data_IF_404230112027
#
_entry.id   IF_404230112027
#
_cell.length_a   1.000
_cell.length_b   1.000
_cell.length_c   1.000
_cell.angle_alpha   90.00
_cell.angle_beta   90.00
_cell.angle_gamma   90.00
#
_symmetry.space_group_name_H-M   'P 1'
#
loop_
_entity.id
_entity.type
_entity.pdbx_description
1 polymer ?
#
# COMPACT_ATOMS: atom_id res chain seq x y z
N UNK A 1 56.14 14.41 12.08
CA UNK A 1 55.30 13.16 11.88
C UNK A 1 55.72 12.82 10.77
N UNK A 2 56.43 10.83 10.13
CA UNK A 2 56.79 10.42 9.12
C UNK A 2 55.91 10.58 8.36
N UNK A 3 55.84 10.93 6.79
CA UNK A 3 55.30 10.71 5.68
C UNK A 3 54.22 9.93 5.50
N UNK A 4 54.79 8.80 5.72
CA UNK A 4 54.21 7.36 5.47
C UNK A 4 52.94 7.42 6.49
N UNK A 5 53.15 8.33 7.81
CA UNK A 5 51.78 8.21 8.66
C UNK A 5 50.68 9.09 8.40
N UNK A 6 51.30 10.06 7.97
CA UNK A 6 50.40 11.05 7.06
C UNK A 6 49.44 10.09 6.10
N UNK A 7 50.19 9.73 5.21
CA UNK A 7 49.33 8.36 4.35
C UNK A 7 48.40 7.91 5.00
N UNK A 8 49.04 7.11 5.60
CA UNK A 8 48.03 5.65 6.47
C UNK A 8 46.74 6.62 7.59
N UNK A 9 46.71 7.33 7.74
CA UNK A 9 45.84 8.69 8.27
C UNK A 9 44.64 9.23 7.30
N UNK A 10 44.93 9.45 6.27
CA UNK A 10 44.66 10.05 4.93
C UNK A 10 43.62 8.83 4.55
N UNK A 11 44.51 7.65 4.51
CA UNK A 11 43.86 6.25 3.75
C UNK A 11 43.08 5.80 4.78
N UNK A 12 42.78 5.37 5.83
CA UNK A 12 42.14 5.67 7.30
C UNK A 12 40.38 6.84 7.15
N UNK A 13 41.00 7.78 6.85
CA UNK A 13 40.04 8.84 6.99
C UNK A 13 38.92 8.46 5.67
N UNK A 14 39.24 8.68 4.93
CA UNK A 14 38.61 8.21 3.41
C UNK A 14 37.92 7.22 3.35
N UNK A 15 38.14 5.98 4.55
CA UNK A 15 37.28 4.60 4.19
C UNK A 15 36.32 4.82 5.32
N UNK A 16 36.83 5.51 6.65
CA UNK A 16 35.72 5.66 7.96
C UNK A 16 34.54 6.58 6.90
N UNK A 17 34.93 7.48 6.23
CA UNK A 17 33.83 8.84 5.53
C UNK A 17 33.20 7.59 4.25
N UNK A 18 33.64 7.18 3.97
CA UNK A 18 32.71 6.31 3.01
C UNK A 18 31.64 5.11 3.61
N UNK A 19 31.92 4.46 4.56
CA UNK A 19 31.44 3.60 5.64
C UNK A 19 30.12 4.60 6.07
N UNK A 20 30.03 5.98 6.34
CA UNK A 20 29.24 6.20 6.79
C UNK A 20 28.13 7.07 5.51
N UNK A 21 28.92 7.03 4.42
CA UNK A 21 27.79 7.66 3.53
C UNK A 21 26.91 6.68 2.62
N UNK A 22 27.77 4.93 2.75
CA UNK A 22 26.56 3.89 2.74
C UNK A 22 25.66 3.50 3.69
N UNK A 23 26.40 3.67 5.35
CA UNK A 23 25.31 3.26 6.16
C UNK A 23 23.65 3.56 6.70
N UNK A 24 23.64 5.05 6.10
CA UNK A 24 22.55 5.71 6.32
C UNK A 24 21.52 5.70 4.73
N UNK A 25 20.78 4.58 4.69
CA UNK A 25 19.19 4.27 3.66
C UNK A 25 18.99 5.28 3.56
N UNK A 26 19.02 6.16 2.44
CA UNK A 26 18.03 7.29 2.27
C UNK A 26 16.67 6.92 2.01
N UNK A 27 15.56 6.10 2.45
CA UNK A 27 14.70 6.05 2.34
C UNK A 27 13.76 7.44 3.04
N UNK A 28 13.10 7.87 1.42
CA UNK A 28 12.27 8.99 1.75
C UNK A 28 11.03 8.55 1.82
N UNK A 29 10.66 8.81 3.15
CA UNK A 29 9.27 8.50 4.15
C UNK A 29 8.34 8.72 2.83
N UNK A 30 7.38 8.71 2.30
CA UNK A 30 6.43 8.67 1.25
C UNK A 30 5.22 8.98 2.42
N UNK A 31 4.28 9.91 2.33
CA UNK A 31 2.85 10.07 2.99
C UNK A 31 1.88 9.09 2.26
N UNK A 32 1.12 7.70 3.11
CA UNK A 32 0.23 7.11 2.42
C UNK A 32 -0.65 7.86 1.68
N UNK A 33 -1.19 8.99 2.28
CA UNK A 33 -1.81 9.51 2.06
C UNK A 33 -2.21 11.05 1.27
N UNK A 34 -1.01 11.10 0.16
CA UNK A 34 -0.63 12.31 -0.51
C UNK A 34 -1.29 12.55 -2.05
N UNK A 35 -1.61 10.84 -2.08
CA UNK A 35 -2.81 11.34 -3.27
C UNK A 35 -4.21 10.78 -2.97
N UNK A 36 -4.12 9.23 -2.31
CA UNK A 36 -5.39 8.77 -2.10
C UNK A 36 -5.27 8.83 -0.70
N UNK A 37 -6.62 9.74 0.10
CA UNK A 37 -6.97 9.39 1.33
C UNK A 37 -7.91 8.29 2.10
N UNK A 38 -8.61 8.12 1.11
CA UNK A 38 -9.05 6.46 1.27
C UNK A 38 -9.27 5.94 -0.18
N UNK A 39 -9.29 4.33 0.02
CA UNK A 39 -9.25 3.73 1.22
C UNK A 39 -7.20 3.46 1.67
N UNK A 40 -6.81 3.14 2.65
CA UNK A 40 -5.59 3.34 2.96
C UNK A 40 -5.08 2.17 3.61
N UNK A 41 -3.46 1.65 3.14
CA UNK A 41 -3.33 0.37 3.78
C UNK A 41 -3.31 -0.30 5.15
N UNK A 42 -3.16 0.99 5.99
CA UNK A 42 -3.96 0.67 7.70
C UNK A 42 -5.45 0.44 8.16
N UNK A 43 -6.36 1.40 7.04
CA UNK A 43 -7.73 0.81 7.42
C UNK A 43 -8.09 0.80 5.65
N UNK A 44 -7.46 -0.96 5.42
CA UNK A 44 -8.59 -0.96 4.12
C UNK A 44 -9.84 -0.89 3.81
N UNK A 45 -10.66 -0.81 2.71
CA UNK A 45 -11.80 -0.83 2.38
C UNK A 45 -12.44 -2.26 2.70
N UNK A 46 -13.04 -2.57 3.27
CA UNK A 46 -14.18 -4.36 3.13
C UNK A 46 -15.34 -3.94 1.61
N UNK A 47 -14.99 -4.64 1.06
CA UNK A 47 -16.21 -5.00 -0.46
C UNK A 47 -17.05 -6.17 -1.15
N UNK A 48 -17.74 -6.28 -1.18
CA UNK A 48 -18.38 -7.11 -1.77
C UNK A 48 -18.34 -7.42 -3.58
N UNK A 49 -18.57 -8.62 -4.06
CA UNK A 49 -19.46 -8.36 -5.57
C UNK A 49 -20.16 -7.61 -5.59
N UNK A 50 -20.21 -6.83 -6.82
CA UNK A 50 -21.45 -5.95 -7.32
C UNK A 50 -21.40 -4.52 -6.30
N UNK A 51 -21.07 -4.45 -4.94
CA UNK A 51 -21.10 -3.82 -4.35
C UNK A 51 -20.05 -2.52 -4.91
N UNK A 52 -19.92 -1.73 -4.05
CA UNK A 52 -19.06 -0.16 -4.34
C UNK A 52 -17.98 0.61 -3.68
N UNK A 53 -16.71 0.47 -4.37
CA UNK A 53 -15.87 0.89 -3.71
C UNK A 53 -15.78 2.71 -3.72
N UNK A 54 -16.09 3.13 -2.48
CA UNK A 54 -15.93 4.46 -2.29
C UNK A 54 -14.32 4.78 -2.00
N UNK A 55 -13.82 5.80 -2.70
CA UNK A 55 -12.56 6.30 -2.78
C UNK A 55 -12.47 7.93 -2.84
N UNK A 56 -11.56 8.58 -1.49
CA UNK A 56 -11.15 9.48 -1.63
C UNK A 56 -9.97 10.10 -2.05
N UNK A 57 -9.86 10.92 -3.24
CA UNK A 57 -8.42 11.09 -3.68
C UNK A 57 -8.26 12.80 -3.48
N UNK A 58 -7.10 13.08 -2.84
CA UNK A 58 -6.10 14.74 -2.85
C UNK A 58 -5.71 14.86 -4.45
N UNK A 59 -6.63 15.66 -5.40
CA UNK A 59 -6.47 16.38 -6.52
C UNK A 59 -6.77 17.21 -6.43
N UNK A 60 -6.14 18.08 -7.79
CA UNK A 60 -7.13 19.26 -8.04
C UNK A 60 -8.28 19.22 -8.53
N UNK A 61 -9.37 20.58 -8.41
CA UNK A 61 -10.77 20.49 -8.76
C UNK A 61 -10.75 20.00 -10.10
N UNK A 62 -9.72 20.40 -10.77
CA UNK A 62 -9.61 20.26 -12.78
C UNK A 62 -9.10 18.88 -12.81
N UNK A 63 -9.21 17.89 -12.24
CA UNK A 63 -8.96 16.53 -12.57
C UNK A 63 -9.86 15.70 -12.94
N UNK A 64 -9.41 14.89 -13.87
CA UNK A 64 -10.29 13.95 -14.74
C UNK A 64 -10.12 13.07 -15.22
N UNK A 65 -10.81 12.27 -16.12
CA UNK A 65 -10.83 10.70 -16.70
C UNK A 65 -9.91 9.64 -15.99
N UNK A 66 -11.18 9.89 -14.69
CA UNK A 66 -10.76 8.63 -13.28
C UNK A 66 -11.03 7.49 -14.27
N UNK A 67 -9.66 6.42 -14.08
CA UNK A 67 -9.79 5.20 -14.16
C UNK A 67 -9.36 3.85 -12.72
N UNK A 68 -9.86 3.08 -12.41
CA UNK A 68 -9.81 2.66 -10.84
C UNK A 68 -9.53 1.18 -11.21
N UNK A 69 -8.54 0.54 -10.65
CA UNK A 69 -7.98 -1.03 -10.92
C UNK A 69 -7.98 -1.38 -9.06
N UNK A 70 -8.35 -2.41 -9.25
CA UNK A 70 -7.85 -3.55 -8.34
C UNK A 70 -6.48 -4.41 -8.75
N UNK A 71 -5.83 -4.68 -7.87
CA UNK A 71 -4.88 -5.45 -8.40
C UNK A 71 -3.64 -6.07 -7.36
N UNK A 72 -2.98 -6.91 -7.69
CA UNK A 72 -2.09 -7.81 -7.19
C UNK A 72 -0.93 -8.35 -7.89
N UNK A 73 -0.31 -8.85 -8.11
CA UNK A 73 1.28 -9.28 -8.62
C UNK A 73 0.82 -10.31 -9.94
N UNK A 74 -0.49 -11.29 -9.80
CA UNK A 74 -1.23 -11.99 -10.43
C UNK A 74 -2.56 -11.77 -11.55
N UNK A 75 -2.91 -10.57 -10.99
CA UNK A 75 -4.31 -10.38 -11.79
C UNK A 75 -4.34 -8.54 -11.40
N UNK A 76 -5.11 -8.13 -12.97
CA UNK A 76 -5.71 -6.92 -12.39
C UNK A 76 -6.96 -6.44 -12.87
N UNK A 77 -8.18 -6.08 -12.38
CA UNK A 77 -8.86 -5.82 -13.05
C UNK A 77 -9.82 -4.23 -13.00
N UNK A 78 -10.21 -3.91 -14.32
CA UNK A 78 -10.61 -2.80 -14.22
C UNK A 78 -11.77 -2.07 -13.28
N UNK A 79 -12.21 -1.36 -12.52
CA UNK A 79 -13.62 -0.64 -11.87
C UNK A 79 -14.08 0.22 -13.05
N UNK A 80 -15.55 0.13 -12.42
CA UNK A 80 -16.63 0.95 -13.59
C UNK A 80 -16.71 1.93 -12.27
N UNK A 81 -16.48 3.51 -12.94
CA UNK A 81 -16.32 4.32 -12.42
C UNK A 81 -18.01 4.73 -11.96
N UNK A 82 -18.88 4.89 -11.31
CA UNK A 82 -20.35 5.25 -10.77
C UNK A 82 -20.82 6.32 -10.95
N UNK A 83 -19.78 7.19 -9.88
CA UNK A 83 -20.24 8.67 -9.44
C UNK A 83 -18.82 8.92 -9.15
N UNK A 84 -18.59 10.34 -9.71
CA UNK A 84 -17.43 11.46 -9.49
C UNK A 84 -18.00 12.61 -9.03
N UNK A 85 -17.62 13.35 -7.84
CA UNK A 85 -17.89 14.49 -6.66
C UNK A 85 -16.86 15.00 -6.64
N UNK A 86 -16.86 16.32 -6.61
CA UNK A 86 -15.77 17.33 -5.99
C UNK A 86 -16.15 18.12 -4.98
N UNK A 87 -15.79 17.88 -3.61
CA UNK A 87 -16.18 18.56 -2.43
C UNK A 87 -15.49 18.91 -1.61
N UNK A 88 -14.89 19.75 -0.69
CA UNK A 88 -14.76 19.86 0.48
C UNK A 88 -13.32 19.54 0.70
N UNK A 89 -12.31 20.22 -0.79
CA UNK A 89 -11.08 20.02 -1.44
C UNK A 89 -10.94 18.70 -2.06
N UNK A 90 -11.72 17.43 -2.12
CA UNK A 90 -11.37 16.44 -2.40
C UNK A 90 -12.37 16.02 -3.61
N UNK A 91 -11.58 14.70 -4.09
CA UNK A 91 -12.65 13.86 -5.04
C UNK A 91 -13.21 12.68 -4.34
N UNK A 92 -14.28 12.70 -4.46
CA UNK A 92 -14.94 11.80 -3.88
C UNK A 92 -15.62 10.65 -5.00
N UNK A 93 -15.06 9.50 -5.00
CA UNK A 93 -15.16 8.57 -6.13
C UNK A 93 -16.04 6.83 -5.83
N UNK A 94 -16.81 6.81 -6.58
CA UNK A 94 -17.35 5.56 -6.27
C UNK A 94 -16.95 4.39 -7.40
N UNK A 95 -16.95 3.32 -7.46
CA UNK A 95 -16.26 2.52 -8.04
C UNK A 95 -17.24 0.73 -7.98
N UNK A 96 -17.67 0.06 -8.98
CA UNK A 96 -18.58 -1.08 -8.79
C UNK A 96 -17.45 -2.00 -9.04
N UNK A 97 -17.66 -2.91 -7.98
CA UNK A 97 -16.61 -3.89 -7.72
C UNK A 97 -17.11 -5.62 -8.68
N UNK A 98 -16.66 -5.54 -10.06
CA UNK A 98 -16.76 -6.56 -10.91
C UNK A 98 -17.09 -8.19 -9.88
N UNK A 99 -18.43 -8.71 -10.30
CA UNK A 99 -18.13 -9.94 -9.44
C UNK A 99 -17.03 -11.62 -10.06
N UNK A 100 -16.94 -12.84 -9.37
CA UNK A 100 -16.10 -13.59 -9.68
C UNK A 100 -14.84 -12.92 -10.01
N UNK A 101 -14.22 -12.16 -9.14
CA UNK A 101 -12.65 -11.78 -8.75
C UNK A 101 -12.53 -12.78 -7.04
N UNK A 102 -11.55 -13.05 -7.39
CA UNK A 102 -11.35 -14.00 -6.20
C UNK A 102 -10.71 -13.13 -4.94
N UNK A 103 -11.64 -13.20 -4.13
CA UNK A 103 -11.91 -12.85 -2.90
C UNK A 103 -10.53 -12.65 -1.89
N UNK A 104 -9.45 -11.33 -1.82
CA UNK A 104 -8.42 -11.02 -1.86
C UNK A 104 -8.50 -9.85 -0.89
N UNK A 105 -7.06 -9.33 -0.54
CA UNK A 105 -6.61 -8.12 -0.45
C UNK A 105 -5.84 -8.16 -1.61
N UNK A 106 -6.43 -6.56 -2.09
CA UNK A 106 -5.39 -5.88 -3.63
C UNK A 106 -5.03 -4.50 -2.82
N UNK A 107 -4.37 -3.99 -4.12
CA UNK A 107 -3.75 -2.34 -4.50
C UNK A 107 -4.54 -1.82 -5.03
N UNK A 108 -4.89 -0.62 -4.93
CA UNK A 108 -6.21 0.17 -5.46
C UNK A 108 -4.93 0.53 -6.20
N UNK A 109 -5.60 0.75 -7.87
CA UNK A 109 -4.68 1.80 -8.87
C UNK A 109 -5.10 2.67 -9.15
N UNK A 110 -5.46 3.99 -9.35
CA UNK A 110 -6.05 4.81 -10.00
C UNK A 110 -5.11 5.89 -10.93
N UNK A 111 -5.63 6.34 -11.87
CA UNK A 111 -5.26 7.18 -13.12
C UNK A 111 -5.93 7.97 -13.23
N UNK A 112 -5.77 9.24 -13.76
CA UNK A 112 -6.21 10.10 -14.05
C UNK A 112 -5.54 11.30 -14.73
N UNK A 113 -6.13 12.44 -15.20
CA UNK A 113 -5.45 13.39 -15.55
C UNK A 113 -5.65 14.63 -14.73
N UNK A 114 -4.52 15.18 -14.09
CA UNK A 114 -4.53 16.31 -13.46
C UNK A 114 -3.38 17.60 -13.94
N UNK A 115 -3.42 18.08 -14.85
CA UNK A 115 -2.52 18.85 -15.75
C UNK A 115 -1.45 17.91 -16.40
N UNK A 116 -1.08 16.60 -15.91
CA UNK A 116 -0.83 15.48 -16.56
C UNK A 116 -1.30 14.41 -16.50
N UNK A 117 -1.00 13.06 -17.17
CA UNK A 117 -1.62 12.15 -16.80
C UNK A 117 -0.79 11.40 -15.61
N UNK A 118 -1.82 11.10 -14.31
CA UNK A 118 -0.72 10.59 -13.43
C UNK A 118 -1.54 9.01 -12.88
N UNK A 119 -0.54 7.99 -12.67
CA UNK A 119 -0.86 7.47 -12.13
C UNK A 119 -0.37 7.16 -10.04
N UNK A 120 -1.30 6.74 -9.30
CA UNK A 120 -0.89 6.30 -8.25
C UNK A 120 -1.41 5.12 -7.73
N UNK A 121 -0.52 4.11 -7.00
CA UNK A 121 -0.50 2.52 -6.75
C UNK A 121 -1.06 2.73 -4.65
N UNK A 122 -2.31 2.91 -4.48
CA UNK A 122 -2.07 2.74 -2.70
C UNK A 122 -2.37 0.91 -2.65
N UNK A 123 -1.80 0.74 -2.17
CA UNK A 123 -1.04 -0.71 -1.98
C UNK A 123 -1.98 -1.45 -0.60
N UNK A 124 -2.48 -2.67 -1.04
CA UNK A 124 -3.01 -3.51 0.04
C UNK A 124 -4.44 -3.00 0.99
N UNK A 125 -4.83 -1.63 0.24
CA UNK A 125 -6.43 -1.04 0.74
C UNK A 125 -7.53 -1.22 -0.05
N UNK A 126 -8.17 -2.35 -0.70
CA UNK A 126 -8.87 -2.76 -1.01
C UNK A 126 -9.44 -4.70 -0.46
N UNK A 127 -9.95 -4.90 0.51
CA UNK A 127 -10.33 -6.47 0.63
C UNK A 127 -11.30 -6.44 -0.03
N UNK A 128 -11.63 -7.11 -1.11
CA UNK A 128 -13.11 -8.05 -1.37
C UNK A 128 -12.97 -9.43 -1.26
N UNK A 129 -14.73 -9.51 -0.98
CA UNK A 129 -14.97 -10.09 -0.25
C UNK A 129 -15.74 -11.02 -1.27
N UNK A 130 -16.28 -12.01 -1.40
CA UNK A 130 -18.09 -12.61 -1.86
C UNK A 130 -19.00 -12.12 -1.67
N UNK A 131 -19.20 -12.00 -0.45
CA UNK A 131 -20.44 -11.93 0.84
C UNK A 131 -20.28 -10.96 1.75
N UNK A 132 -20.90 -10.67 2.58
CA UNK A 132 -20.83 -9.93 3.80
C UNK A 132 -20.61 -11.21 4.46
N UNK A 133 -19.82 -11.50 5.63
CA UNK A 133 -19.91 -12.79 6.44
C UNK A 133 -20.70 -12.58 7.68
N UNK A 134 -21.91 -13.13 7.68
CA UNK A 134 -22.64 -13.37 9.17
C UNK A 134 -21.70 -13.70 10.77
N UNK A 135 -20.84 -14.59 10.45
CA UNK A 135 -20.25 -14.27 11.32
C UNK A 135 -18.70 -14.01 10.95
N UNK A 136 -17.97 -13.32 12.25
CA UNK A 136 -16.25 -13.56 12.21
C UNK A 136 -15.35 -14.17 13.09
N UNK A 137 -15.02 -14.95 12.45
CA UNK A 137 -13.86 -15.44 13.24
C UNK A 137 -12.80 -14.60 13.53
N UNK A 138 -12.23 -14.41 14.59
CA UNK A 138 -11.19 -13.76 15.37
C UNK A 138 -10.08 -14.31 15.97
N UNK A 139 -8.95 -14.58 15.15
CA UNK A 139 -7.75 -15.05 15.46
C UNK A 139 -6.89 -14.39 16.03
N UNK A 140 -7.15 -14.78 17.70
CA UNK A 140 -5.97 -13.61 18.81
C UNK A 140 -4.68 -14.73 18.98
N UNK A 141 -3.63 -14.13 18.30
CA UNK A 141 -2.54 -14.97 18.86
C UNK A 141 -1.47 -13.67 20.00
N UNK A 142 -1.52 -14.16 21.04
CA UNK A 142 -0.69 -13.85 21.99
C UNK A 142 0.60 -14.02 21.80
N UNK A 143 1.54 -13.52 22.25
CA UNK A 143 2.95 -13.53 21.90
C UNK A 143 3.76 -14.54 21.77
N UNK A 144 4.67 -14.71 20.80
CA UNK A 144 5.42 -15.75 20.00
C UNK A 144 6.89 -15.71 21.25
N UNK A 145 7.01 -15.19 21.93
CA UNK A 145 8.84 -15.06 22.87
C UNK A 145 9.24 -16.46 23.16
N UNK A 146 8.38 -17.70 22.85
CA UNK A 146 9.18 -19.30 22.91
C UNK A 146 10.48 -19.23 21.38
N UNK A 147 11.06 -19.95 22.25
CA UNK A 147 11.90 -20.86 20.73
C UNK A 147 11.15 -21.42 19.85
N UNK A 148 11.44 -20.90 18.74
CA UNK A 148 10.37 -21.59 17.50
C UNK A 148 9.32 -21.16 17.42
N UNK A 149 9.22 -19.71 17.68
CA UNK A 149 7.93 -18.59 17.42
C UNK A 149 7.56 -18.47 16.22
N UNK A 150 8.42 -18.31 15.22
CA UNK A 150 8.39 -18.47 13.60
C UNK A 150 7.70 -19.88 12.94
N UNK A 151 8.19 -21.37 13.63
CA UNK A 151 7.22 -22.05 13.42
C UNK A 151 6.12 -22.58 14.03
N UNK A 152 5.70 -22.13 15.17
CA UNK A 152 4.41 -22.00 15.74
C UNK A 152 3.20 -21.28 15.19
N UNK A 153 3.88 -19.67 14.79
CA UNK A 153 3.06 -19.07 14.02
C UNK A 153 2.61 -19.48 12.97
N UNK A 154 3.16 -19.95 12.26
CA UNK A 154 2.80 -20.83 10.70
C UNK A 154 2.28 -22.04 11.16
N UNK A 155 2.44 -23.07 11.94
CA UNK A 155 0.97 -23.57 12.52
C UNK A 155 -0.21 -23.13 13.15
N UNK A 156 -0.11 -22.27 13.51
CA UNK A 156 -1.32 -21.68 13.86
C UNK A 156 -2.11 -21.04 13.06
N UNK A 157 -1.30 -20.08 12.28
CA UNK A 157 -2.05 -19.97 10.43
C UNK A 157 -2.52 -21.15 10.14
N UNK A 158 -2.14 -21.84 10.14
CA UNK A 158 -2.11 -23.30 9.11
C UNK A 158 -3.67 -24.22 9.92
N UNK A 159 -3.66 -23.99 11.21
CA UNK A 159 -4.72 -24.61 11.69
C UNK A 159 -5.99 -23.69 12.06
N UNK A 160 -5.64 -22.47 11.43
CA UNK A 160 -7.16 -21.39 11.54
C UNK A 160 -7.59 -21.33 9.92
N UNK A 161 -7.19 -21.66 9.20
CA UNK A 161 -7.48 -22.09 7.99
C UNK A 161 -8.02 -23.04 7.43
#
# INVERSE_FOLDING_TARGET
>A
MKAKTILTILVLTVVLFSIISFAVPKIKLRSVREVVEYPRPSLPEVVVWNGELLVKVNASQNAKNWIGYIENEHCSYKLELTSSDYREGLWFLAFKIPDKIPPLLYDLRLEFYDGEEKSHIQPRSVRVLKDWPEKLAIGHITDIHLPGGAQVYARCVYELN
#
